data_IF_130244061499
#
_entry.id   IF_130244061499
#
_cell.length_a   1.000
_cell.length_b   1.000
_cell.length_c   1.000
_cell.angle_alpha   90.00
_cell.angle_beta   90.00
_cell.angle_gamma   90.00
#
_symmetry.space_group_name_H-M   'P 1'
#
loop_
_entity.id
_entity.type
_entity.pdbx_description
1 polymer ?
#
# COMPACT_ATOMS: atom_id res chain seq x y z
N UNK A 1 -8.81 -50.54 -11.05
CA UNK A 1 -8.52 -51.61 -11.99
C UNK A 1 -7.20 -51.18 -12.59
N UNK A 2 -5.82 -51.13 -11.52
CA UNK A 2 -4.60 -51.43 -12.54
C UNK A 2 -3.82 -51.31 -11.38
N UNK A 3 -3.14 -51.90 -10.60
CA UNK A 3 -1.97 -52.58 -10.23
C UNK A 3 -0.78 -51.56 -11.24
N UNK A 4 0.16 -51.36 -10.19
CA UNK A 4 1.46 -51.24 -10.86
C UNK A 4 2.44 -51.42 -9.59
N UNK A 5 3.46 -52.39 -9.52
CA UNK A 5 4.13 -53.18 -8.39
C UNK A 5 5.32 -52.16 -7.59
N UNK A 6 5.67 -52.60 -6.70
CA UNK A 6 6.91 -52.03 -6.05
C UNK A 6 8.19 -52.83 -6.89
N UNK A 7 9.67 -52.33 -6.60
CA UNK A 7 10.62 -52.92 -6.66
C UNK A 7 11.49 -52.50 -5.82
N UNK A 8 11.70 -52.99 -4.97
CA UNK A 8 13.21 -53.10 -4.23
C UNK A 8 14.28 -53.08 -4.72
N UNK A 9 15.36 -52.30 -4.63
CA UNK A 9 16.49 -52.70 -4.97
C UNK A 9 17.82 -52.60 -3.44
N UNK A 10 17.64 -53.68 -3.06
CA UNK A 10 19.28 -53.83 -1.67
C UNK A 10 20.59 -52.80 -2.34
N UNK A 11 21.60 -52.64 -2.12
CA UNK A 11 22.67 -52.96 -2.72
C UNK A 11 23.48 -51.71 -1.36
N UNK A 12 23.99 -52.66 -0.50
CA UNK A 12 24.87 -51.85 0.32
C UNK A 12 26.27 -51.54 -0.41
N UNK A 13 27.45 -51.09 -0.31
CA UNK A 13 29.09 -51.71 0.10
C UNK A 13 29.37 -51.68 1.83
N UNK A 14 30.41 -52.25 2.45
CA UNK A 14 31.46 -52.82 2.32
C UNK A 14 32.51 -51.49 2.65
N UNK A 15 32.62 -52.11 4.09
CA UNK A 15 33.78 -51.10 5.16
C UNK A 15 34.88 -51.81 4.76
N UNK A 16 36.17 -51.02 3.94
CA UNK A 16 37.15 -51.63 4.12
C UNK A 16 38.64 -50.82 5.38
N UNK A 17 38.23 -51.72 6.12
CA UNK A 17 39.76 -51.52 6.77
C UNK A 17 41.26 -51.60 6.34
N UNK A 18 42.34 -50.44 6.90
CA UNK A 18 43.57 -50.66 6.21
C UNK A 18 44.35 -50.36 7.35
N UNK A 19 44.85 -51.17 7.84
CA UNK A 19 45.54 -51.21 8.75
C UNK A 19 47.08 -50.09 8.84
N UNK A 20 47.45 -49.82 10.22
CA UNK A 20 48.47 -49.48 10.47
C UNK A 20 50.14 -50.08 10.48
N UNK A 21 50.54 -49.04 9.46
CA UNK A 21 52.21 -49.52 9.84
C UNK A 21 53.22 -48.44 9.47
N UNK A 22 54.20 -47.89 9.88
CA UNK A 22 55.23 -47.24 9.19
C UNK A 22 55.61 -46.27 10.99
N UNK A 23 56.26 -46.25 11.87
CA UNK A 23 57.13 -45.39 12.49
C UNK A 23 58.52 -45.58 12.38
N UNK A 24 59.23 -44.67 11.71
CA UNK A 24 60.38 -44.85 12.13
C UNK A 24 60.97 -43.33 11.17
N UNK A 25 61.98 -42.70 11.53
CA UNK A 25 63.37 -41.95 10.99
C UNK A 25 63.06 -40.64 10.77
N UNK A 26 63.10 -39.56 11.62
CA UNK A 26 64.72 -38.75 12.10
C UNK A 26 64.33 -37.55 12.06
N UNK A 27 64.93 -37.73 13.39
CA UNK A 27 65.90 -36.42 14.54
C UNK A 27 66.80 -35.93 13.08
N UNK A 28 66.94 -34.68 12.77
CA UNK A 28 67.43 -34.10 12.60
C UNK A 28 67.36 -32.51 11.68
N UNK A 29 66.68 -31.96 12.29
CA UNK A 29 67.44 -30.08 11.58
C UNK A 29 66.85 -29.10 12.94
N UNK A 30 66.74 -29.29 13.45
CA UNK A 30 66.79 -28.18 14.44
C UNK A 30 67.70 -26.82 13.87
N UNK A 31 67.88 -26.04 13.69
CA UNK A 31 68.55 -24.87 13.10
C UNK A 31 68.37 -24.07 12.36
N UNK A 32 68.14 -24.09 11.48
CA UNK A 32 67.98 -22.50 10.54
C UNK A 32 66.45 -21.95 10.08
N UNK A 33 65.79 -21.90 10.85
CA UNK A 33 64.59 -20.93 11.24
C UNK A 33 64.18 -19.88 11.83
N UNK A 34 65.35 -19.72 12.92
CA UNK A 34 65.17 -18.92 13.66
C UNK A 34 65.39 -16.80 13.34
N UNK A 35 65.78 -16.61 11.85
CA UNK A 35 65.59 -15.54 11.50
C UNK A 35 64.82 -15.13 9.85
N UNK A 36 63.82 -15.20 10.26
CA UNK A 36 62.95 -14.63 8.77
C UNK A 36 61.62 -14.35 9.72
N UNK A 37 61.45 -13.86 10.79
CA UNK A 37 59.79 -13.62 11.56
C UNK A 37 59.80 -12.75 12.09
N UNK A 38 60.73 -11.53 11.65
CA UNK A 38 60.29 -10.15 11.93
C UNK A 38 60.16 -9.03 10.73
N UNK A 39 59.32 -9.14 10.22
CA UNK A 39 58.74 -8.24 9.33
C UNK A 39 57.51 -8.56 8.77
N UNK A 40 56.63 -8.97 9.46
CA UNK A 40 55.30 -8.50 9.36
C UNK A 40 55.01 -6.87 9.24
N UNK A 41 54.67 -6.14 8.37
CA UNK A 41 53.80 -5.25 8.41
C UNK A 41 52.57 -4.73 8.88
N UNK A 42 52.50 -4.43 10.00
CA UNK A 42 51.49 -4.26 10.61
C UNK A 42 50.86 -3.22 9.80
N UNK A 43 49.88 -4.16 9.22
CA UNK A 43 48.50 -3.05 8.37
C UNK A 43 47.94 -2.11 9.74
N UNK A 44 47.85 -0.70 9.49
CA UNK A 44 47.61 0.50 10.57
C UNK A 44 46.25 -0.33 10.54
N UNK A 45 46.00 -1.13 11.42
CA UNK A 45 44.25 -0.70 11.74
C UNK A 45 43.80 0.44 11.69
N UNK A 46 42.83 0.66 10.92
CA UNK A 46 42.43 1.78 10.96
C UNK A 46 41.65 1.81 12.71
N UNK A 47 41.78 3.22 13.02
CA UNK A 47 41.48 3.48 14.56
C UNK A 47 40.30 3.29 14.39
N UNK A 48 39.04 2.12 14.80
CA UNK A 48 37.33 2.13 14.99
C UNK A 48 37.28 4.03 15.93
N UNK A 49 36.53 4.82 14.54
CA UNK A 49 36.01 6.04 15.11
C UNK A 49 35.65 6.21 16.93
N UNK A 50 36.11 6.61 17.64
CA UNK A 50 35.68 6.53 18.95
C UNK A 50 34.10 6.92 19.09
N UNK A 51 33.44 7.45 18.51
CA UNK A 51 31.87 7.30 18.75
C UNK A 51 31.71 6.64 17.52
N UNK A 52 30.06 5.98 18.08
CA UNK A 52 29.90 4.84 16.88
C UNK A 52 28.98 6.13 16.21
N UNK A 53 29.02 5.64 14.66
CA UNK A 53 28.91 6.60 13.83
C UNK A 53 26.95 6.70 13.54
N UNK A 54 26.66 5.55 13.95
CA UNK A 54 25.01 5.88 14.10
C UNK A 54 24.98 5.35 15.70
N UNK A 55 24.15 5.71 16.37
CA UNK A 55 23.20 5.10 17.77
C UNK A 55 22.00 5.18 17.67
N UNK A 56 21.74 3.77 17.33
CA UNK A 56 20.04 3.43 17.20
C UNK A 56 19.76 3.35 18.47
N UNK A 57 19.56 4.71 19.17
CA UNK A 57 18.87 4.53 20.16
C UNK A 57 17.04 3.78 20.12
N UNK A 58 16.32 3.42 21.17
CA UNK A 58 15.13 2.66 20.86
C UNK A 58 14.10 3.69 21.52
N UNK A 59 13.46 4.80 20.17
CA UNK A 59 12.68 5.83 20.38
C UNK A 59 11.65 5.87 21.75
N UNK A 60 12.15 6.31 23.02
CA UNK A 60 11.49 6.21 23.89
C UNK A 60 9.96 7.30 23.98
N UNK A 61 9.65 8.08 22.93
CA UNK A 61 8.70 9.42 22.90
C UNK A 61 8.07 8.94 22.60
N UNK A 62 6.47 9.14 23.20
CA UNK A 62 5.46 9.59 22.06
C UNK A 62 5.09 9.41 20.99
N UNK A 63 6.26 10.23 20.56
CA UNK A 63 5.94 10.32 19.04
C UNK A 63 5.50 9.88 18.28
N UNK A 64 4.08 9.19 17.78
CA UNK A 64 3.49 8.33 16.98
C UNK A 64 3.75 8.52 15.30
N UNK A 65 4.67 9.38 15.59
CA UNK A 65 4.98 9.55 13.43
C UNK A 65 6.68 10.73 13.62
N UNK A 66 7.37 10.25 13.52
CA UNK A 66 8.67 10.61 13.65
C UNK A 66 9.18 11.69 12.14
N UNK A 67 8.46 12.59 11.62
CA UNK A 67 7.89 13.06 10.16
C UNK A 67 9.42 13.24 9.85
N UNK A 68 10.55 13.82 10.51
CA UNK A 68 11.69 13.92 10.20
C UNK A 68 12.26 12.63 8.96
N UNK A 69 12.54 11.60 9.70
CA UNK A 69 12.78 10.24 9.78
C UNK A 69 11.99 10.06 8.25
N UNK A 70 10.94 9.61 8.33
CA UNK A 70 10.28 10.02 6.58
C UNK A 70 10.22 11.30 5.63
N UNK A 71 10.92 12.17 6.11
CA UNK A 71 11.08 12.92 5.17
C UNK A 71 12.91 12.10 4.64
N UNK A 72 13.71 11.72 5.65
CA UNK A 72 15.14 11.46 5.16
C UNK A 72 15.20 10.03 4.69
N UNK A 73 13.93 9.21 4.40
CA UNK A 73 13.56 8.17 3.64
C UNK A 73 12.93 8.62 2.26
N UNK A 74 12.72 9.97 2.08
CA UNK A 74 11.92 10.43 0.67
C UNK A 74 12.37 9.74 -0.36
N UNK A 75 14.01 9.50 -0.62
CA UNK A 75 14.15 8.83 -2.01
C UNK A 75 14.18 7.50 -2.08
N UNK A 76 14.06 6.54 -1.08
CA UNK A 76 13.48 5.42 -0.51
C UNK A 76 11.68 5.33 -1.08
N UNK A 77 11.00 6.23 -0.16
CA UNK A 77 9.57 6.26 -0.29
C UNK A 77 9.02 7.04 -2.12
N UNK A 78 10.12 7.40 -3.01
CA UNK A 78 9.79 7.34 -4.25
C UNK A 78 10.13 6.57 -5.20
N UNK A 79 11.46 5.45 -4.93
CA UNK A 79 11.81 4.33 -5.25
C UNK A 79 10.66 3.36 -5.02
N UNK A 80 10.07 2.90 -3.66
CA UNK A 80 9.02 2.04 -3.85
C UNK A 80 7.58 2.68 -4.49
N UNK A 81 7.53 3.66 -4.44
CA UNK A 81 6.10 3.78 -5.21
C UNK A 81 6.49 3.92 -6.91
N UNK A 82 7.47 4.38 -7.40
CA UNK A 82 7.98 3.95 -8.66
C UNK A 82 7.99 2.40 -9.11
N UNK A 83 8.68 1.55 -8.16
CA UNK A 83 8.85 0.10 -8.11
C UNK A 83 7.35 0.03 -8.36
N UNK A 84 6.50 0.03 -7.29
CA UNK A 84 4.96 -0.18 -7.14
C UNK A 84 4.43 0.03 -8.91
N UNK A 85 3.89 1.18 -8.99
CA UNK A 85 3.81 1.66 -10.76
C UNK A 85 3.74 0.80 -11.54
N UNK A 86 5.85 0.53 -11.53
CA UNK A 86 5.86 -0.25 -12.89
C UNK A 86 5.49 -1.94 -12.85
N UNK A 87 5.40 -2.56 -11.54
CA UNK A 87 5.19 -3.69 -11.16
C UNK A 87 3.80 -4.09 -11.80
N UNK A 88 2.65 -2.90 -11.29
CA UNK A 88 1.10 -2.91 -11.89
C UNK A 88 1.49 -3.30 -13.36
N UNK A 89 2.31 -2.61 -14.31
CA UNK A 89 2.22 -2.33 -15.85
C UNK A 89 2.81 -3.30 -16.41
N UNK A 90 4.32 -3.75 -15.61
CA UNK A 90 4.99 -4.39 -16.32
C UNK A 90 4.33 -6.57 -16.88
N UNK A 91 4.36 -6.88 -17.66
CA UNK A 91 3.89 -8.07 -18.45
C UNK A 91 2.08 -8.12 -18.29
N UNK A 92 1.22 -7.28 -18.23
CA UNK A 92 -0.37 -6.87 -18.41
C UNK A 92 -0.36 -6.84 -20.05
N UNK A 93 -1.13 -7.30 -20.35
CA UNK A 93 -1.92 -7.30 -21.99
C UNK A 93 -2.14 -6.04 -21.94
N UNK A 94 -2.98 -5.61 -21.46
CA UNK A 94 -3.70 -4.38 -21.24
C UNK A 94 -2.99 -2.69 -20.38
N UNK A 95 -1.94 -3.42 -19.83
CA UNK A 95 -1.07 -2.25 -19.55
C UNK A 95 -2.15 -1.13 -18.46
N UNK A 96 -1.30 0.03 -18.75
CA UNK A 96 -2.21 1.14 -18.01
C UNK A 96 -3.75 1.01 -18.44
N UNK A 97 -4.30 0.85 -19.42
CA UNK A 97 -5.49 0.47 -20.18
C UNK A 97 -6.52 0.48 -18.57
N UNK A 98 -6.11 -0.70 -18.19
CA UNK A 98 -6.96 -1.19 -17.46
C UNK A 98 -7.25 0.02 -16.34
N UNK A 99 -6.66 1.45 -15.95
CA UNK A 99 -6.76 2.16 -15.00
C UNK A 99 -8.11 3.05 -15.90
N UNK A 100 -8.14 3.27 -17.12
CA UNK A 100 -9.32 3.81 -17.74
C UNK A 100 -10.39 2.84 -17.79
N UNK A 101 -10.25 1.22 -18.31
CA UNK A 101 -11.08 0.66 -18.90
C UNK A 101 -12.03 0.10 -17.55
N UNK A 102 -11.66 0.11 -16.30
CA UNK A 102 -12.29 -0.33 -15.26
C UNK A 102 -13.54 0.87 -14.54
N UNK A 103 -12.76 1.93 -14.41
CA UNK A 103 -13.74 2.67 -14.50
C UNK A 103 -15.14 2.76 -15.42
N UNK A 104 -14.88 2.84 -16.72
CA UNK A 104 -15.41 3.28 -17.67
C UNK A 104 -16.53 2.07 -17.84
N UNK A 105 -16.27 0.70 -17.94
CA UNK A 105 -17.10 -0.04 -17.13
C UNK A 105 -18.18 -0.11 -16.79
N UNK A 106 -17.65 -0.20 -15.46
CA UNK A 106 -18.38 0.60 -14.17
C UNK A 106 -19.29 1.63 -14.24
N UNK A 107 -18.85 2.71 -15.23
CA UNK A 107 -19.72 3.91 -15.56
C UNK A 107 -21.20 3.42 -16.46
N UNK A 108 -20.64 2.79 -17.36
CA UNK A 108 -21.72 2.40 -18.34
C UNK A 108 -22.34 1.32 -17.72
N UNK A 109 -22.10 0.17 -17.16
CA UNK A 109 -22.61 -0.95 -16.19
C UNK A 109 -24.31 0.38 -15.30
N UNK A 110 -23.53 0.80 -14.40
CA UNK A 110 -24.43 2.09 -13.33
C UNK A 110 -25.37 2.70 -14.57
N UNK A 111 -24.90 3.16 -15.56
CA UNK A 111 -25.81 3.88 -16.37
C UNK A 111 -26.80 3.69 -16.73
N UNK A 112 -26.89 2.19 -17.36
CA UNK A 112 -27.75 0.94 -17.88
C UNK A 112 -28.79 0.64 -17.37
N UNK A 113 -27.52 0.17 -15.63
CA UNK A 113 -28.99 -0.25 -14.50
C UNK A 113 -29.50 1.00 -13.80
N UNK A 114 -29.12 2.10 -13.49
CA UNK A 114 -29.28 2.70 -12.35
C UNK A 114 -30.03 4.34 -12.85
N UNK A 115 -29.44 4.59 -14.18
CA UNK A 115 -29.73 5.89 -15.12
C UNK A 115 -31.17 5.14 -15.73
N UNK A 116 -31.03 4.23 -16.48
CA UNK A 116 -32.24 3.84 -17.24
C UNK A 116 -32.82 3.31 -17.04
N UNK A 117 -32.48 1.90 -16.41
CA UNK A 117 -33.42 0.77 -15.75
C UNK A 117 -34.37 1.38 -14.19
N UNK A 118 -33.44 1.46 -13.80
CA UNK A 118 -34.00 2.12 -12.33
C UNK A 118 -34.62 3.92 -11.90
N UNK A 119 -33.81 4.63 -12.97
CA UNK A 119 -34.54 6.07 -13.34
C UNK A 119 -34.18 6.99 -12.00
N UNK A 120 -32.71 6.31 -11.58
CA UNK A 120 -32.29 7.23 -10.23
C UNK A 120 -32.29 8.93 -10.38
N UNK A 121 -33.13 9.68 -9.91
CA UNK A 121 -33.14 11.30 -10.18
C UNK A 121 -31.20 11.62 -9.82
N UNK A 122 -30.68 12.37 -11.10
CA UNK A 122 -29.25 13.12 -10.99
C UNK A 122 -29.32 14.21 -10.58
N UNK A 123 -30.48 15.30 -9.88
CA UNK A 123 -30.34 16.72 -10.10
C UNK A 123 -29.94 16.97 -11.33
N UNK A 124 -30.65 16.59 -12.44
CA UNK A 124 -30.47 17.41 -13.54
C UNK A 124 -29.31 17.23 -14.25
N UNK A 125 -27.97 16.29 -13.73
CA UNK A 125 -27.06 16.22 -14.06
C UNK A 125 -27.02 14.84 -15.19
N UNK A 126 -26.38 14.59 -16.77
CA UNK A 126 -26.27 13.14 -17.03
C UNK A 126 -25.86 12.25 -16.12
N UNK A 127 -26.17 11.07 -16.13
CA UNK A 127 -25.84 9.84 -15.25
C UNK A 127 -25.21 9.39 -15.80
N UNK A 128 -24.20 9.21 -17.05
CA UNK A 128 -22.81 8.63 -16.70
C UNK A 128 -21.85 9.73 -16.16
N UNK A 129 -21.72 10.67 -16.25
CA UNK A 129 -21.11 11.70 -15.85
C UNK A 129 -20.88 12.21 -14.26
N UNK A 130 -22.17 11.70 -13.43
CA UNK A 130 -22.75 11.95 -12.23
C UNK A 130 -22.27 10.31 -11.18
N UNK A 131 -22.33 9.04 -12.00
CA UNK A 131 -21.85 8.35 -11.44
C UNK A 131 -20.28 7.96 -11.98
N UNK A 132 -19.58 7.96 -12.65
CA UNK A 132 -17.99 8.90 -12.60
C UNK A 132 -17.58 9.40 -11.91
N UNK A 133 -18.13 10.94 -11.25
CA UNK A 133 -17.61 11.90 -10.80
C UNK A 133 -17.83 10.70 -8.88
N UNK A 134 -19.10 10.01 -8.77
CA UNK A 134 -18.47 9.60 -7.56
C UNK A 134 -17.94 8.09 -7.53
N UNK A 135 -17.47 7.29 -8.81
CA UNK A 135 -16.72 6.01 -9.39
C UNK A 135 -15.05 6.59 -8.90
N UNK A 136 -14.98 7.41 -9.63
CA UNK A 136 -13.32 8.25 -9.78
C UNK A 136 -12.79 8.02 -8.34
N UNK A 137 -13.15 8.87 -7.12
CA UNK A 137 -12.78 9.07 -5.80
C UNK A 137 -12.95 7.78 -4.80
N UNK A 138 -13.90 7.05 -5.29
CA UNK A 138 -14.16 5.61 -4.86
C UNK A 138 -13.09 4.48 -5.26
N UNK A 139 -12.78 4.36 -6.74
CA UNK A 139 -12.02 3.31 -7.39
C UNK A 139 -11.12 3.98 -6.69
N UNK A 140 -10.25 4.77 -6.55
CA UNK A 140 -8.77 5.13 -5.91
C UNK A 140 -8.54 4.80 -4.51
N UNK A 141 -9.37 5.06 -3.43
CA UNK A 141 -9.66 4.51 -2.49
C UNK A 141 -9.61 2.97 -2.03
N UNK A 142 -10.74 2.34 -2.81
CA UNK A 142 -10.79 1.00 -2.58
C UNK A 142 -9.57 0.17 -3.33
N UNK A 143 -9.20 0.72 -4.26
CA UNK A 143 -7.38 0.40 -4.89
C UNK A 143 -6.21 0.63 -4.10
N UNK A 144 -6.30 2.13 -3.10
CA UNK A 144 -5.26 2.27 -2.38
C UNK A 144 -5.31 1.60 -1.07
N UNK A 145 -6.51 1.13 -0.31
CA UNK A 145 -6.36 0.43 0.62
C UNK A 145 -5.97 -0.89 0.55
N UNK A 146 -7.14 -1.07 -0.63
CA UNK A 146 -6.65 -3.08 -0.76
C UNK A 146 -4.96 -2.87 -1.28
N UNK A 147 -3.95 -2.60 -1.76
CA UNK A 147 -2.66 -2.62 -1.85
C UNK A 147 -1.95 -1.98 -0.79
N UNK A 148 -2.43 -1.20 -0.17
CA UNK A 148 -2.08 -1.05 1.02
C UNK A 148 -1.79 -1.73 1.80
N UNK A 149 -3.19 -2.54 1.94
CA UNK A 149 -3.12 -3.44 3.20
C UNK A 149 -3.09 -4.93 2.81
N UNK A 150 -2.09 -5.19 1.20
CA UNK A 150 -1.36 -6.26 1.74
C UNK A 150 0.25 -5.94 1.30
N UNK A 151 0.44 -4.38 0.52
CA UNK A 151 2.36 -4.05 0.60
C UNK A 151 2.80 -4.90 1.55
N UNK A 152 2.64 -4.56 3.14
CA UNK A 152 3.64 -5.67 3.97
C UNK A 152 4.21 -6.49 4.09
N UNK A 153 2.92 -7.62 3.77
CA UNK A 153 3.04 -9.46 3.08
C UNK A 153 3.50 -9.63 2.07
N UNK A 154 3.23 -8.65 1.12
CA UNK A 154 4.43 -8.36 -0.40
C UNK A 154 5.31 -8.25 -0.19
N UNK A 155 6.10 -7.67 0.41
CA UNK A 155 7.12 -6.74 0.49
C UNK A 155 7.97 -7.15 1.94
N UNK A 156 8.11 -8.58 2.07
CA UNK A 156 8.44 -9.67 3.28
C UNK A 156 10.24 -9.40 3.94
N UNK A 157 10.87 -9.78 2.31
CA UNK A 157 12.34 -9.88 1.72
C UNK A 157 12.72 -8.55 2.43
N UNK A 158 12.08 -7.17 2.19
CA UNK A 158 12.69 -6.21 2.41
C UNK A 158 12.50 -5.83 3.79
N UNK A 159 11.36 -6.15 4.17
CA UNK A 159 11.40 -6.08 5.87
C UNK A 159 12.43 -6.43 6.93
N UNK A 160 12.56 -7.71 6.11
CA UNK A 160 14.02 -8.16 7.23
C UNK A 160 15.18 -8.51 6.82
N UNK A 161 15.82 -7.18 5.38
CA UNK A 161 17.01 -7.33 4.74
C UNK A 161 17.50 -5.81 5.04
N UNK A 162 16.62 -5.07 5.29
CA UNK A 162 16.63 -3.65 5.31
C UNK A 162 15.66 -2.74 6.39
N UNK A 163 16.97 -2.02 7.11
CA UNK A 163 15.93 -1.31 8.16
C UNK A 163 15.60 0.12 7.76
N UNK A 164 14.56 0.23 7.71
CA UNK A 164 13.93 1.62 7.28
C UNK A 164 12.42 1.57 8.02
N UNK A 165 11.95 2.79 8.03
CA UNK A 165 10.55 2.89 8.57
C UNK A 165 9.14 1.76 7.93
N UNK A 166 8.85 0.93 8.41
CA UNK A 166 8.00 0.31 7.63
C UNK A 166 6.85 1.15 7.17
N UNK A 167 6.28 2.29 7.88
CA UNK A 167 5.35 3.15 7.39
C UNK A 167 5.26 3.12 6.13
N UNK A 168 6.79 3.33 5.39
CA UNK A 168 6.56 3.95 3.97
C UNK A 168 6.15 3.05 2.40
N UNK A 169 6.24 1.46 3.06
CA UNK A 169 5.55 0.69 2.68
C UNK A 169 4.10 0.56 1.67
N UNK A 170 3.53 0.65 2.93
CA UNK A 170 1.61 1.02 3.01
C UNK A 170 1.17 2.43 2.52
N UNK A 171 2.56 3.50 2.22
CA UNK A 171 2.16 4.62 2.34
C UNK A 171 2.75 4.62 0.33
N UNK A 172 3.86 4.11 0.25
CA UNK A 172 4.39 4.35 -1.00
C UNK A 172 2.80 3.75 -2.12
N UNK A 173 2.30 2.16 -1.77
CA UNK A 173 1.55 1.67 -2.30
C UNK A 173 0.19 2.49 -2.47
N UNK A 174 -0.68 3.40 -1.55
CA UNK A 174 -1.37 4.66 -1.86
C UNK A 174 -0.93 5.40 -3.13
N UNK A 175 0.14 6.13 -2.72
CA UNK A 175 1.02 7.33 -3.57
C UNK A 175 1.18 6.45 -5.13
N UNK A 176 1.35 4.75 -5.25
CA UNK A 176 1.48 4.51 -6.78
C UNK A 176 -0.38 4.40 -7.11
N UNK A 177 -1.17 4.82 -6.32
CA UNK A 177 -2.70 4.98 -6.72
C UNK A 177 -2.66 5.83 -7.46
N UNK A 178 -2.31 7.05 -6.98
CA UNK A 178 -2.99 7.95 -7.59
C UNK A 178 -2.44 8.54 -8.98
N UNK A 179 -1.52 7.41 -9.33
CA UNK A 179 -1.12 7.49 -10.94
C UNK A 179 -2.34 7.44 -11.62
N UNK A 180 -2.90 5.76 -11.41
CA UNK A 180 -3.96 5.33 -11.47
C UNK A 180 -5.33 6.40 -11.89
N UNK A 181 -4.98 7.02 -10.45
CA UNK A 181 -6.47 8.26 -10.50
C UNK A 181 -5.66 9.25 -11.37
N UNK A 182 -4.54 9.80 -11.83
CA UNK A 182 -4.42 10.80 -12.48
C UNK A 182 -5.02 10.15 -14.33
N UNK A 183 -4.42 8.91 -14.52
CA UNK A 183 -4.84 8.41 -15.62
C UNK A 183 -6.60 8.48 -15.51
N UNK A 184 -6.92 8.24 -15.09
CA UNK A 184 -8.97 8.03 -14.69
C UNK A 184 -9.32 9.25 -14.77
N UNK A 185 -8.56 10.28 -14.36
CA UNK A 185 -9.40 11.78 -14.59
C UNK A 185 -9.00 12.60 -15.65
N UNK A 186 -8.44 11.58 -17.06
CA UNK A 186 -8.26 12.16 -17.68
C UNK A 186 -9.70 11.98 -18.60
N UNK A 187 -10.16 10.88 -18.51
CA UNK A 187 -11.35 10.48 -18.82
C UNK A 187 -12.55 10.76 -18.27
N UNK A 188 -12.43 11.89 -16.92
CA UNK A 188 -13.44 12.83 -16.50
C UNK A 188 -12.99 14.22 -17.50
N UNK A 189 -11.95 14.60 -17.84
CA UNK A 189 -12.11 15.96 -18.30
C UNK A 189 -12.69 15.55 -18.90
N UNK A 190 -12.42 14.97 -20.54
CA UNK A 190 -12.98 14.06 -21.32
C UNK A 190 -14.86 14.33 -21.53
N UNK A 191 -15.00 13.44 -20.01
CA UNK A 191 -16.37 13.95 -20.27
C UNK A 191 -17.09 14.85 -19.76
N UNK A 192 -16.02 15.58 -18.76
CA UNK A 192 -16.43 17.22 -18.92
C UNK A 192 -17.30 17.95 -20.39
N UNK A 193 -16.26 18.05 -20.95
CA UNK A 193 -16.02 18.58 -22.31
C UNK A 193 -17.25 18.16 -23.28
N UNK A 194 -17.65 16.63 -23.01
CA UNK A 194 -18.67 15.79 -24.28
C UNK A 194 -19.82 16.23 -23.53
N UNK A 195 -20.22 16.43 -22.12
CA UNK A 195 -21.38 17.11 -21.64
C UNK A 195 -20.99 18.76 -21.69
N UNK A 196 -20.41 19.53 -22.11
CA UNK A 196 -20.29 20.93 -21.79
C UNK A 196 -20.36 21.43 -20.40
N UNK A 197 -19.86 20.67 -19.40
CA UNK A 197 -20.13 21.25 -17.78
C UNK A 197 -19.04 22.50 -17.92
N UNK A 198 -19.56 23.71 -17.41
CA UNK A 198 -18.92 24.61 -17.49
C UNK A 198 -17.39 24.82 -16.40
N UNK A 199 -16.61 25.07 -16.45
CA UNK A 199 -15.16 25.23 -15.15
C UNK A 199 -15.92 26.42 -14.36
N UNK A 200 -15.77 26.05 -13.40
CA UNK A 200 -16.19 26.80 -11.92
C UNK A 200 -15.10 26.79 -11.06
N UNK A 201 -14.97 27.65 -10.44
CA UNK A 201 -13.89 28.09 -9.28
C UNK A 201 -14.14 27.30 -8.24
N UNK A 202 -15.39 26.71 -7.77
CA UNK A 202 -15.39 25.44 -7.01
C UNK A 202 -14.39 24.07 -7.33
N UNK A 203 -13.59 23.83 -8.94
CA UNK A 203 -12.77 23.05 -8.89
C UNK A 203 -11.34 23.46 -8.02
N UNK A 204 -11.22 24.16 -7.74
CA UNK A 204 -9.92 24.72 -6.96
C UNK A 204 -9.67 23.82 -5.75
N UNK A 205 -11.17 23.32 -4.87
CA UNK A 205 -11.23 22.52 -4.27
C UNK A 205 -10.70 21.01 -4.56
N UNK A 206 -10.50 20.97 -5.77
CA UNK A 206 -10.67 18.63 -6.23
C UNK A 206 -9.12 18.72 -5.19
N UNK A 207 -7.55 19.64 -5.70
CA UNK A 207 -6.96 19.05 -5.00
C UNK A 207 -6.92 18.86 -3.50
N UNK A 208 -7.67 19.41 -2.54
CA UNK A 208 -7.88 19.63 -1.08
C UNK A 208 -8.72 18.08 -0.92
N UNK A 209 -9.88 17.66 -2.03
CA UNK A 209 -10.46 16.29 -1.84
C UNK A 209 -9.82 15.34 -2.45
N UNK A 210 -8.57 15.26 -3.10
CA UNK A 210 -8.07 14.27 -3.57
C UNK A 210 -6.98 14.03 -2.15
N UNK A 211 -6.97 14.95 -1.51
CA UNK A 211 -6.09 14.98 -0.52
C UNK A 211 -6.26 14.29 0.13
N UNK A 212 -7.84 14.56 0.90
CA UNK A 212 -8.43 13.85 1.63
C UNK A 212 -8.84 12.39 1.55
N UNK A 213 -8.88 12.20 0.38
CA UNK A 213 -9.13 10.68 0.52
C UNK A 213 -8.05 9.96 0.07
N UNK A 214 -6.63 10.83 -0.19
CA UNK A 214 -4.71 10.15 -0.22
C UNK A 214 -4.76 10.14 1.83
N UNK A 215 -5.38 11.08 2.45
CA UNK A 215 -4.94 10.75 4.02
C UNK A 215 -5.85 9.53 4.41
N UNK A 216 -6.94 9.56 4.31
CA UNK A 216 -8.31 8.44 4.24
C UNK A 216 -7.42 6.96 3.93
N UNK A 217 -7.04 7.15 2.06
CA UNK A 217 -6.81 5.69 2.20
C UNK A 217 -5.16 5.26 2.98
N UNK A 218 -4.28 6.30 3.28
CA UNK A 218 -3.05 5.97 4.11
C UNK A 218 -3.89 5.50 5.62
N UNK A 219 -4.60 5.73 5.96
CA UNK A 219 -5.13 5.96 7.43
C UNK A 219 -5.46 4.05 7.18
N UNK A 220 -6.87 3.92 6.55
CA UNK A 220 -6.93 2.98 6.37
C UNK A 220 -6.43 1.88 6.58
N UNK A 221 -5.54 1.95 4.94
CA UNK A 221 -4.34 0.79 4.58
C UNK A 221 -3.12 0.58 5.43
N UNK A 222 -2.72 1.58 6.11
CA UNK A 222 -1.73 1.08 7.21
C UNK A 222 -2.47 0.34 8.28
N UNK A 223 -3.88 0.75 8.72
CA UNK A 223 -3.73 -0.18 9.55
C UNK A 223 -4.26 -1.73 9.42
N UNK A 224 -4.99 -1.77 8.04
CA UNK A 224 -5.19 -2.87 7.31
C UNK A 224 -4.00 -4.12 6.95
N UNK A 225 -3.03 -2.99 6.40
CA UNK A 225 -1.32 -3.47 6.12
C UNK A 225 -1.01 -4.28 7.50
N UNK A 226 -1.20 -3.96 9.03
CA UNK A 226 -0.49 -3.68 10.15
C UNK A 226 -1.42 -5.19 10.68
N UNK A 227 -2.42 -5.44 10.58
CA UNK A 227 -3.31 -6.04 10.84
C UNK A 227 -3.17 -7.30 9.99
N UNK A 228 -3.12 -7.45 8.52
CA UNK A 228 -3.05 -8.49 7.89
C UNK A 228 -1.45 -9.18 7.93
N UNK A 229 -0.59 -8.74 8.33
CA UNK A 229 0.34 -8.93 9.27
C UNK A 229 0.32 -9.97 10.57
N UNK A 230 -0.35 -9.43 11.17
CA UNK A 230 -0.82 -10.38 12.27
C UNK A 230 -1.84 -11.50 12.23
N UNK A 231 -2.43 -11.17 11.42
CA UNK A 231 -3.99 -12.36 10.97
C UNK A 231 -4.39 -12.49 9.56
N UNK A 232 -3.60 -13.38 8.99
CA UNK A 232 -4.10 -13.63 7.71
C UNK A 232 -5.26 -13.71 6.98
N UNK A 233 -6.36 -13.83 7.97
CA UNK A 233 -7.71 -13.59 7.31
C UNK A 233 -8.02 -12.18 6.90
N UNK A 234 -7.18 -10.86 7.31
CA UNK A 234 -7.86 -9.45 7.11
C UNK A 234 -7.66 -9.60 5.67
N UNK A 235 -6.96 -10.63 4.53
CA UNK A 235 -6.24 -10.44 3.06
C UNK A 235 -7.83 -10.80 3.02
N UNK A 236 -8.88 -11.68 3.40
CA UNK A 236 -10.28 -12.44 2.70
C UNK A 236 -11.08 -11.31 3.16
N UNK A 237 -11.32 -10.81 4.54
CA UNK A 237 -11.61 -9.76 4.84
C UNK A 237 -11.95 -8.47 4.45
N UNK A 238 -10.86 -8.09 3.65
CA UNK A 238 -10.92 -6.33 3.08
C UNK A 238 -11.17 -6.38 1.75
N UNK A 239 -11.69 -6.85 1.04
CA UNK A 239 -12.38 -7.26 0.02
C UNK A 239 -13.89 -6.95 -0.05
N UNK A 240 -14.46 -7.42 1.23
CA UNK A 240 -15.65 -7.71 1.54
C UNK A 240 -16.24 -6.26 2.38
N UNK A 241 -15.31 -5.95 3.51
CA UNK A 241 -15.52 -4.92 3.83
C UNK A 241 -15.32 -3.46 3.18
N UNK A 242 -14.92 -3.31 2.00
CA UNK A 242 -14.79 -2.45 1.14
C UNK A 242 -15.65 -2.54 0.16
N UNK A 243 -16.56 -3.41 -0.14
CA UNK A 243 -17.80 -4.08 -0.99
C UNK A 243 -19.04 -3.23 -0.14
N UNK A 244 -19.18 -3.84 1.54
CA UNK A 244 -20.22 -2.62 2.20
C UNK A 244 -19.64 -1.50 2.12
N UNK A 245 -18.64 -0.99 2.49
CA UNK A 245 -18.53 0.36 2.47
C UNK A 245 -18.47 1.03 1.09
N UNK A 246 -18.93 0.58 -0.09
CA UNK A 246 -19.44 0.91 -1.53
C UNK A 246 -20.82 0.86 -1.40
N UNK A 247 -21.56 -0.10 -1.17
CA UNK A 247 -23.21 0.25 -1.24
C UNK A 247 -23.46 0.98 0.23
N UNK A 248 -22.62 1.70 1.39
CA UNK A 248 -23.13 2.56 2.34
C UNK A 248 -22.51 4.10 2.19
N UNK A 249 -22.32 4.10 0.52
CA UNK A 249 -21.40 5.63 -0.03
C UNK A 249 -22.32 5.83 -1.26
N UNK A 250 -22.36 6.99 -1.20
CA UNK A 250 -23.69 7.83 -2.27
C UNK A 250 -22.79 7.98 -3.50
N UNK A 251 -22.13 6.49 -3.82
CA UNK A 251 -21.86 6.70 -5.17
C UNK A 251 -22.85 6.80 -6.34
N UNK A 252 -23.96 5.63 -6.39
CA UNK A 252 -24.82 5.12 -7.29
C UNK A 252 -26.16 6.58 -7.25
N UNK A 253 -26.23 6.88 -6.08
CA UNK A 253 -27.67 7.57 -5.85
C UNK A 253 -27.17 8.89 -5.35
N UNK A 254 -27.82 9.89 -5.62
CA UNK A 254 -27.58 11.49 -4.61
C UNK A 254 -27.64 11.57 -3.07
N UNK A 255 -27.41 12.20 -2.56
CA UNK A 255 -27.29 11.96 -0.89
C UNK A 255 -28.60 12.44 -0.49
N UNK A 256 -29.31 13.17 -1.18
CA UNK A 256 -30.58 14.01 -1.16
C UNK A 256 -31.44 12.46 -1.16
N UNK A 257 -31.51 11.91 -2.10
CA UNK A 257 -32.26 10.22 -1.98
C UNK A 257 -32.56 9.55 -0.23
N UNK A 258 -31.42 9.58 0.53
CA UNK A 258 -31.47 9.17 1.46
C UNK A 258 -31.96 10.01 2.79
N UNK A 259 -32.62 11.09 2.94
CA UNK A 259 -32.97 11.84 4.42
C UNK A 259 -32.92 11.21 5.48
N UNK A 260 -34.18 10.35 5.66
CA UNK A 260 -33.45 9.38 6.91
C UNK A 260 -32.78 8.96 7.11
N UNK A 261 -31.28 8.97 6.65
CA UNK A 261 -30.26 8.19 6.87
C UNK A 261 -29.14 9.50 7.10
N UNK A 262 -29.40 10.64 6.90
CA UNK A 262 -28.44 11.59 6.25
C UNK A 262 -27.78 11.81 7.57
N UNK A 263 -27.73 11.64 8.76
CA UNK A 263 -26.70 11.70 9.78
C UNK A 263 -25.80 10.70 9.99
N UNK A 264 -26.26 9.35 9.81
CA UNK A 264 -25.18 8.34 8.96
C UNK A 264 -24.34 8.17 7.88
N UNK A 265 -24.42 9.33 6.95
CA UNK A 265 -23.93 9.60 6.11
C UNK A 265 -22.99 10.46 6.27
N UNK A 266 -23.25 11.63 7.41
CA UNK A 266 -22.30 12.52 7.56
C UNK A 266 -21.44 11.49 8.11
N UNK A 267 -21.18 10.82 9.23
CA UNK A 267 -20.27 9.87 9.23
C UNK A 267 -19.31 9.14 8.40
N UNK A 268 -19.71 8.83 7.23
CA UNK A 268 -19.01 8.14 6.45
C UNK A 268 -18.06 9.39 5.74
N UNK A 269 -16.72 8.89 5.61
CA UNK A 269 -15.93 9.99 5.53
C UNK A 269 -15.73 10.07 3.65
N UNK A 270 -16.33 9.00 2.96
CA UNK A 270 -15.93 8.89 1.35
C UNK A 270 -17.47 9.27 1.30
N UNK A 271 -18.50 9.56 2.14
CA UNK A 271 -19.60 10.59 1.20
C UNK A 271 -19.69 11.58 1.58
N UNK A 272 -18.62 12.91 2.38
CA UNK A 272 -18.52 14.00 1.84
C UNK A 272 -17.56 14.03 1.20
N UNK A 273 -16.67 13.48 0.72
CA UNK A 273 -15.64 13.37 -0.57
C UNK A 273 -16.57 13.38 -1.46
N UNK A 274 -17.02 12.34 -1.96
CA UNK A 274 -18.03 11.98 -3.07
C UNK A 274 -18.61 13.24 -3.57
N UNK A 275 -19.49 13.40 -2.24
CA UNK A 275 -20.61 14.69 -2.81
C UNK A 275 -19.57 15.82 -2.66
N UNK A 276 -18.41 16.46 -1.99
CA UNK A 276 -17.59 17.54 -2.53
C UNK A 276 -16.85 17.20 -4.02
N UNK A 277 -16.93 16.23 -4.29
CA UNK A 277 -15.98 15.97 -5.80
C UNK A 277 -17.58 16.25 -6.77
N UNK A 278 -18.55 16.13 -6.69
CA UNK A 278 -19.42 15.97 -7.03
C UNK A 278 -20.00 17.91 -7.36
N UNK A 279 -19.85 18.45 -6.02
CA UNK A 279 -20.16 20.01 -5.91
C UNK A 279 -19.48 20.68 -6.52
N UNK A 280 -17.55 20.10 -6.49
CA UNK A 280 -17.02 20.59 -7.22
C UNK A 280 -16.73 20.71 -8.70
N UNK A 281 -17.15 19.63 -9.26
CA UNK A 281 -17.29 19.35 -10.78
C UNK A 281 -18.51 20.12 -11.51
N UNK A 282 -19.63 20.00 -10.46
CA UNK A 282 -20.93 20.65 -10.95
C UNK A 282 -20.99 21.93 -10.54
N UNK A 283 -20.55 22.74 -10.17
CA UNK A 283 -20.41 24.06 -9.33
C UNK A 283 -21.34 24.40 -8.40
N UNK A 284 -22.21 22.76 -7.66
CA UNK A 284 -22.73 23.09 -6.76
C UNK A 284 -22.36 23.87 -5.06
N UNK A 285 -23.14 23.89 -4.38
CA UNK A 285 -22.59 24.20 -3.25
C UNK A 285 -22.06 23.53 -2.39
N UNK A 286 -20.97 23.38 -1.28
CA UNK A 286 -20.67 22.51 -0.94
C UNK A 286 -21.34 22.43 0.80
N UNK A 287 -21.41 21.17 1.23
CA UNK A 287 -21.69 20.84 2.48
C UNK A 287 -20.65 20.70 3.58
N UNK A 288 -20.02 21.74 3.59
CA UNK A 288 -19.01 22.45 4.70
C UNK A 288 -19.12 21.37 6.06
N UNK A 289 -20.55 20.89 6.41
CA UNK A 289 -20.72 20.34 7.70
C UNK A 289 -20.02 19.04 7.90
N UNK A 290 -20.42 18.32 6.45
CA UNK A 290 -19.82 16.88 6.32
C UNK A 290 -18.53 17.12 5.44
N UNK A 291 -17.99 17.73 4.90
CA UNK A 291 -17.14 17.75 4.77
C UNK A 291 -15.57 18.31 5.82
N UNK A 292 -16.39 19.12 6.97
CA UNK A 292 -15.39 19.32 8.03
C UNK A 292 -15.49 18.15 9.07
N UNK A 293 -16.81 16.86 9.14
CA UNK A 293 -16.86 15.78 9.75
C UNK A 293 -15.75 15.02 8.90
N UNK A 294 -15.81 14.26 8.10
CA UNK A 294 -14.96 14.11 7.08
C UNK A 294 -13.58 14.11 7.44
N UNK A 295 -13.05 15.57 7.54
CA UNK A 295 -11.88 15.66 7.40
C UNK A 295 -11.84 15.60 9.34
N UNK A 296 -12.80 15.54 10.04
CA UNK A 296 -12.22 15.05 11.52
C UNK A 296 -12.16 13.33 11.66
N UNK A 297 -13.02 12.86 10.94
CA UNK A 297 -12.57 10.87 10.79
C UNK A 297 -11.84 10.67 10.55
N UNK A 298 -11.29 11.47 9.30
CA UNK A 298 -9.91 11.16 8.74
C UNK A 298 -8.63 10.83 9.38
N UNK A 299 -8.75 12.28 10.15
CA UNK A 299 -7.59 12.33 11.41
C UNK A 299 -7.59 11.37 12.49
N UNK A 300 -9.24 11.33 13.01
CA UNK A 300 -9.02 10.39 13.96
C UNK A 300 -8.48 9.20 13.59
N UNK A 301 -8.82 8.55 12.20
CA UNK A 301 -8.30 7.34 11.22
C UNK A 301 -7.01 7.37 11.41
N UNK A 302 -6.15 8.21 10.90
CA UNK A 302 -4.52 8.97 11.10
C UNK A 302 -4.20 8.59 12.49
N UNK A 303 -4.36 9.13 13.48
CA UNK A 303 -3.80 9.17 14.23
C UNK A 303 -4.08 7.55 15.10
N UNK A 304 -5.09 6.85 14.79
CA UNK A 304 -5.41 5.45 15.72
C UNK A 304 -4.46 4.66 14.80
N UNK A 305 -4.44 5.14 13.56
CA UNK A 305 -3.84 4.04 12.40
C UNK A 305 -2.21 3.93 12.90
N UNK A 306 -1.43 5.42 12.93
CA UNK A 306 -0.31 5.54 13.27
C UNK A 306 0.27 5.10 14.78
N UNK A 307 -0.72 5.33 15.12
CA UNK A 307 -0.56 4.55 17.00
C UNK A 307 -0.65 3.08 16.69
N UNK A 308 -1.47 2.51 16.10
CA UNK A 308 -1.98 1.33 15.76
C UNK A 308 -0.82 0.27 15.20
N UNK A 309 -0.45 0.82 14.10
CA UNK A 309 1.08 0.29 13.54
C UNK A 309 2.08 0.38 14.23
N UNK A 310 2.40 1.26 14.94
CA UNK A 310 3.67 1.09 15.83
C UNK A 310 3.69 0.37 17.17
N UNK A 311 2.40 -0.40 17.25
CA UNK A 311 2.28 -0.79 18.39
C UNK A 311 2.83 -2.31 17.71
N UNK A 312 1.86 -2.65 16.84
CA UNK A 312 2.39 -3.89 15.94
C UNK A 312 3.57 -3.80 15.10
N UNK A 313 4.23 -3.34 15.17
CA UNK A 313 5.61 -2.85 14.24
C UNK A 313 6.58 -3.71 14.63
N UNK A 314 6.72 -4.14 16.41
CA UNK A 314 7.54 -4.45 17.14
C UNK A 314 7.94 -6.11 16.44
N UNK A 315 6.29 -6.23 16.49
CA UNK A 315 6.16 -7.96 15.99
C UNK A 315 6.55 -8.66 14.84
N UNK A 316 6.41 -7.33 13.80
CA UNK A 316 6.79 -7.59 12.22
C UNK A 316 8.04 -8.70 12.26
N UNK A 317 8.77 -8.86 12.78
CA UNK A 317 10.25 -9.39 12.85
C UNK A 317 10.01 -11.05 12.88
N UNK A 318 9.11 -11.23 13.74
CA UNK A 318 8.78 -12.27 14.67
C UNK A 318 7.67 -13.18 13.86
N UNK A 319 6.80 -12.29 12.78
CA UNK A 319 5.64 -12.56 12.20
C UNK A 319 5.86 -13.31 10.70
N UNK A 320 6.52 -12.07 10.20
CA UNK A 320 6.71 -11.80 8.58
C UNK A 320 8.08 -13.59 8.47
#
# INVERSE_FOLDING_TARGET
MKRVTTRSLEGGPEVANVSEEGAGVLQSSAGAQAASDSKAESTPHAALPDKPLVTIEPSRTWVALNLRDLWAYRELFYFLTWRDVKVRYKQTLLGAAWAILQPVCSMIIFTLIFGRLAGIPTDGIPYPIFAYAGLLPWLFFSNAVTNSGNSLVGSSHLITKVYFPRMLIPGAAVAAGLVEFGIAFTVLIGLMLYYHVGLTLNLLMLPALVLMTTLLAIGVGMWMSALNVKYRDVRFALPFIIQLWFFSSPIIYPSSFLKKWQALLILNPMAGIIEGFRSALFGKAFNWTALGVSALVILIVLVYSAYSFRRMEKSFADVI
#
